data_IF_290377386431
#
_entry.id   IF_290377386431
#
_cell.length_a   1.000
_cell.length_b   1.000
_cell.length_c   1.000
_cell.angle_alpha   90.00
_cell.angle_beta   90.00
_cell.angle_gamma   90.00
#
_symmetry.space_group_name_H-M   'P 1'
#
loop_
_entity.id
_entity.type
_entity.pdbx_description
1 polymer ?
#
# COMPACT_ATOMS: atom_id res chain seq x y z
N UNK A 1 -9.36 16.86 -11.95
CA UNK A 1 -8.55 17.61 -12.65
C UNK A 1 -7.41 18.10 -12.38
N UNK A 2 -6.23 18.23 -12.08
CA UNK A 2 -5.69 18.78 -11.34
C UNK A 2 -4.96 20.42 -12.37
N UNK A 3 -5.74 20.65 -12.04
CA UNK A 3 -5.30 22.50 -12.60
C UNK A 3 -4.39 23.15 -12.11
N UNK A 4 -3.42 23.05 -10.57
CA UNK A 4 -2.28 23.68 -10.82
C UNK A 4 -0.77 22.94 -10.64
N UNK A 5 -0.64 21.73 -11.08
CA UNK A 5 0.66 20.93 -10.91
C UNK A 5 0.73 20.73 -9.23
N UNK A 6 -0.19 21.48 -8.26
CA UNK A 6 -0.02 20.80 -6.94
C UNK A 6 -0.66 19.37 -6.81
N UNK A 7 0.21 18.33 -6.99
CA UNK A 7 -0.71 17.19 -6.55
C UNK A 7 0.50 16.02 -6.87
N UNK A 8 0.58 14.64 -6.32
CA UNK A 8 1.42 13.71 -6.87
C UNK A 8 1.61 13.61 -8.15
N UNK A 9 3.27 13.35 -8.32
CA UNK A 9 3.92 13.51 -9.40
C UNK A 9 3.67 12.22 -10.72
N UNK A 10 3.25 10.83 -10.13
CA UNK A 10 3.09 9.46 -10.26
C UNK A 10 2.17 9.04 -9.13
N UNK A 11 1.80 7.87 -9.24
CA UNK A 11 1.35 6.69 -8.67
C UNK A 11 2.34 5.48 -8.25
N UNK A 12 1.76 4.78 -7.30
CA UNK A 12 3.11 3.67 -6.94
C UNK A 12 1.53 2.18 -6.43
N UNK A 13 1.95 1.56 -6.78
CA UNK A 13 1.32 0.10 -6.79
C UNK A 13 2.13 -1.11 -6.24
N UNK A 14 1.32 -2.03 -5.20
CA UNK A 14 1.88 -3.07 -5.20
C UNK A 14 1.19 -4.33 -6.24
N UNK A 15 1.57 -5.17 -6.57
CA UNK A 15 1.33 -6.39 -7.14
C UNK A 15 1.66 -7.14 -6.42
N UNK A 16 1.22 -8.06 -5.65
CA UNK A 16 1.52 -9.12 -4.70
C UNK A 16 1.45 -10.68 -5.59
N UNK A 17 2.83 -11.45 -4.97
CA UNK A 17 1.83 -13.06 -5.81
C UNK A 17 1.68 -13.75 -4.92
N UNK A 18 0.53 -14.76 -5.42
CA UNK A 18 0.51 -14.94 -6.87
C UNK A 18 -0.77 -14.09 -7.05
N UNK A 19 -0.55 -13.04 -8.34
CA UNK A 19 -1.33 -12.36 -8.83
C UNK A 19 -3.01 -12.61 -8.79
N UNK A 20 -3.34 -11.99 -7.72
CA UNK A 20 -5.08 -11.98 -7.91
C UNK A 20 -5.61 -13.33 -7.49
N UNK A 21 -4.81 -14.05 -6.82
CA UNK A 21 -4.86 -15.41 -6.08
C UNK A 21 -4.95 -15.82 -4.93
N UNK A 22 -4.39 -14.81 -4.65
CA UNK A 22 -3.76 -14.62 -2.64
C UNK A 22 -5.50 -14.33 -1.94
N UNK A 23 -5.73 -15.57 -1.20
CA UNK A 23 -6.94 -15.16 -0.26
C UNK A 23 -6.84 -14.06 0.47
N UNK A 24 -8.21 -13.77 0.28
CA UNK A 24 -8.53 -12.29 1.18
C UNK A 24 -9.66 -12.38 2.07
N UNK A 25 -9.52 -11.94 3.07
CA UNK A 25 -10.79 -11.56 4.12
C UNK A 25 -11.19 -9.69 4.39
N UNK A 26 -12.36 -9.86 5.16
CA UNK A 26 -12.99 -8.69 5.19
C UNK A 26 -12.11 -8.08 6.67
N UNK A 27 -11.64 -6.99 6.71
CA UNK A 27 -10.92 -6.54 7.94
C UNK A 27 -11.87 -5.78 8.10
N UNK A 28 -12.54 -5.10 9.71
CA UNK A 28 -13.05 -3.98 10.21
C UNK A 28 -12.00 -2.95 10.42
N UNK A 29 -11.66 -1.58 9.93
CA UNK A 29 -10.43 -1.02 9.94
C UNK A 29 -10.74 0.06 11.40
N UNK A 30 -11.75 0.34 11.31
CA UNK A 30 -12.10 1.23 12.41
C UNK A 30 -13.30 0.82 13.23
N UNK A 31 -13.29 0.89 14.45
CA UNK A 31 -14.89 0.44 15.40
C UNK A 31 -15.65 1.45 15.25
N UNK A 32 -15.45 2.38 15.15
CA UNK A 32 -16.72 3.67 14.86
C UNK A 32 -17.48 3.76 13.80
N UNK A 33 -16.77 3.31 12.80
CA UNK A 33 -17.07 3.61 11.24
C UNK A 33 -17.39 2.63 10.69
N UNK A 34 -17.54 1.61 11.33
CA UNK A 34 -18.01 0.57 10.03
C UNK A 34 -17.19 0.45 8.96
N UNK A 35 -16.35 0.50 8.69
CA UNK A 35 -15.52 0.70 7.32
C UNK A 35 -14.65 -0.43 7.59
N UNK A 36 -14.90 -1.59 6.48
CA UNK A 36 -14.67 -2.87 6.19
C UNK A 36 -13.30 -2.66 5.01
N UNK A 37 -12.12 -3.27 4.82
CA UNK A 37 -11.51 -3.47 3.56
C UNK A 37 -11.12 -4.99 3.16
N UNK A 38 -11.10 -5.84 2.34
CA UNK A 38 -10.42 -6.72 1.76
C UNK A 38 -8.97 -6.68 1.75
N UNK A 39 -8.39 -7.38 2.57
CA UNK A 39 -6.58 -7.84 3.20
C UNK A 39 -6.34 -8.91 2.88
N UNK A 40 -5.26 -9.04 1.99
CA UNK A 40 -4.86 -10.01 2.19
C UNK A 40 -3.96 -11.15 3.08
N UNK A 41 -4.45 -12.46 3.38
CA UNK A 41 -3.66 -13.22 4.56
C UNK A 41 -2.52 -13.81 4.18
N UNK A 42 -1.62 -13.35 4.76
CA UNK A 42 -0.27 -14.37 4.94
C UNK A 42 -0.76 -15.49 6.38
N UNK A 43 0.13 -16.60 6.31
CA UNK A 43 0.46 -17.22 7.61
C UNK A 43 2.44 -16.83 7.53
N UNK A 44 2.32 -17.68 9.10
CA UNK A 44 3.94 -17.58 9.51
C UNK A 44 4.99 -18.45 8.40
N UNK A 45 6.10 -17.90 8.11
CA UNK A 45 7.00 -18.69 7.07
C UNK A 45 6.53 -18.63 5.61
N UNK A 46 5.65 -17.76 5.37
CA UNK A 46 5.08 -17.82 4.21
C UNK A 46 5.79 -16.53 3.28
N UNK A 47 6.43 -16.82 2.42
CA UNK A 47 7.23 -15.60 1.36
C UNK A 47 5.99 -14.34 0.85
N UNK A 48 6.42 -13.36 1.25
CA UNK A 48 5.81 -12.12 1.04
C UNK A 48 6.16 -11.32 -0.16
N UNK A 49 6.25 -11.55 -1.21
CA UNK A 49 6.80 -10.95 -2.75
C UNK A 49 5.95 -10.49 -3.64
N UNK A 50 6.22 -10.18 -4.63
CA UNK A 50 5.71 -9.03 -5.52
C UNK A 50 6.64 -7.83 -6.78
N UNK A 51 6.35 -7.30 -7.16
CA UNK A 51 6.15 -6.39 -8.14
C UNK A 51 5.83 -4.92 -7.71
N UNK A 52 6.27 -3.95 -7.68
CA UNK A 52 6.08 -1.95 -7.35
C UNK A 52 6.08 -2.02 -8.99
N UNK A 53 5.02 -0.80 -9.25
CA UNK A 53 4.64 -0.63 -10.10
C UNK A 53 4.83 1.21 -9.82
N UNK A 54 5.49 1.89 -10.48
CA UNK A 54 5.97 3.06 -10.49
C UNK A 54 5.08 3.80 -11.72
N UNK A 55 4.48 4.54 -11.47
CA UNK A 55 3.75 5.18 -12.81
C UNK A 55 3.59 6.83 -12.68
N UNK A 56 4.47 7.31 -13.52
CA UNK A 56 4.34 8.92 -13.14
C UNK A 56 3.79 9.20 -14.23
N UNK A 57 2.68 10.42 -14.17
CA UNK A 57 2.51 11.79 -14.45
C UNK A 57 2.26 12.21 -15.95
N UNK A 58 2.21 12.23 -17.14
CA UNK A 58 2.94 12.50 -18.37
C UNK A 58 3.70 13.72 -18.41
N UNK A 59 4.55 13.69 -18.79
CA UNK A 59 5.74 15.19 -18.80
C UNK A 59 6.05 15.20 -17.18
N UNK A 60 6.03 14.48 -16.50
CA UNK A 60 6.59 14.12 -14.90
C UNK A 60 8.16 13.87 -15.17
N UNK A 61 9.15 14.39 -13.99
CA UNK A 61 10.07 14.50 -13.32
C UNK A 61 10.23 13.95 -12.27
N UNK A 62 10.85 12.86 -11.30
CA UNK A 62 10.94 12.79 -10.24
C UNK A 62 12.44 12.78 -9.71
N UNK A 63 13.40 13.66 -9.34
CA UNK A 63 14.44 13.21 -8.48
C UNK A 63 14.29 12.54 -7.26
N UNK A 64 15.11 11.68 -6.92
CA UNK A 64 14.81 10.64 -5.62
C UNK A 64 15.94 10.54 -5.13
N UNK A 65 16.02 10.40 -4.03
CA UNK A 65 17.77 9.77 -3.06
C UNK A 65 18.23 8.34 -3.33
N UNK A 66 16.72 7.50 -3.08
CA UNK A 66 16.58 6.19 -3.01
C UNK A 66 15.05 5.52 -2.97
N UNK A 67 14.98 4.51 -3.26
CA UNK A 67 13.62 3.63 -3.29
C UNK A 67 13.72 2.42 -2.41
N UNK A 68 12.97 2.31 -1.54
CA UNK A 68 12.79 0.88 -0.68
C UNK A 68 11.63 0.78 -0.68
N UNK A 69 11.51 -0.64 -0.26
CA UNK A 69 10.38 -1.36 0.51
C UNK A 69 10.51 -2.09 1.56
N UNK A 70 9.99 -1.77 2.15
CA UNK A 70 9.41 -2.36 3.67
C UNK A 70 8.13 -3.03 3.64
N UNK A 71 8.44 -4.58 4.86
CA UNK A 71 7.65 -5.09 5.14
C UNK A 71 7.21 -4.85 6.79
N UNK A 72 6.34 -4.09 7.36
CA UNK A 72 6.13 -3.70 8.74
C UNK A 72 5.08 -4.26 9.24
N UNK A 73 5.68 -5.57 10.51
CA UNK A 73 4.65 -5.48 11.53
C UNK A 73 4.99 -4.48 12.85
N UNK A 74 4.04 -3.84 13.19
CA UNK A 74 3.52 -2.51 13.91
C UNK A 74 2.14 -3.00 15.15
N UNK A 75 2.68 -2.79 16.33
CA UNK A 75 1.17 -2.62 17.32
C UNK A 75 1.02 -1.16 17.56
N UNK A 76 0.24 -0.43 17.21
CA UNK A 76 -0.51 0.92 18.04
C UNK A 76 -1.48 1.21 19.13
N UNK A 77 -0.65 1.60 20.13
CA UNK A 77 -1.45 1.88 21.20
C UNK A 77 -1.89 3.22 21.06
N UNK A 78 -3.65 3.41 20.99
CA UNK A 78 -4.06 4.25 20.54
C UNK A 78 -4.44 5.60 21.73
N UNK A 79 -3.92 4.91 22.77
CA UNK A 79 -3.42 6.03 24.14
C UNK A 79 -2.28 5.86 24.94
N UNK A 80 -1.35 5.89 23.94
CA UNK A 80 0.41 6.28 25.08
C UNK A 80 0.55 7.27 25.44
N UNK A 81 0.32 7.84 26.07
CA UNK A 81 0.44 9.28 26.78
C UNK A 81 1.71 9.37 27.54
#
# INVERSE_FOLDING_TARGET
MDLLGLGSKGHIDFILDPQGQRKQIEVKLDDNNNKRSLQYIYYDGEHVGGSVQIRLKKRSKVEHQGIRLEFIGKIEMLNDR
#
